data_IF_234384224774
#
_entry.id   IF_234384224774
#
_cell.length_a   1.000
_cell.length_b   1.000
_cell.length_c   1.000
_cell.angle_alpha   90.00
_cell.angle_beta   90.00
_cell.angle_gamma   90.00
#
_symmetry.space_group_name_H-M   'P 1'
#
loop_
_entity.id
_entity.type
_entity.pdbx_description
1 polymer ?
#
# COMPACT_ATOMS: atom_id res chain seq x y z
N UNK A 1 0.20 -16.62 -47.55
CA UNK A 1 -0.48 -16.51 -46.06
C UNK A 1 0.14 -14.95 -45.51
N UNK A 2 -0.20 -13.95 -45.16
CA UNK A 2 0.66 -12.91 -44.53
C UNK A 2 0.02 -13.24 -42.70
N UNK A 3 1.21 -13.64 -42.52
CA UNK A 3 1.31 -13.30 -41.25
C UNK A 3 0.97 -12.42 -40.36
N UNK A 4 -0.23 -12.29 -39.28
CA UNK A 4 -0.62 -11.48 -38.65
C UNK A 4 0.36 -10.42 -38.07
N UNK A 5 0.54 -9.26 -38.00
CA UNK A 5 1.93 -8.55 -37.05
C UNK A 5 1.57 -9.04 -35.95
N UNK A 6 2.64 -9.19 -35.21
CA UNK A 6 2.90 -9.79 -34.16
C UNK A 6 2.48 -8.76 -33.28
N UNK A 7 1.40 -9.28 -32.59
CA UNK A 7 0.84 -8.15 -31.31
C UNK A 7 2.14 -7.93 -30.38
N UNK A 8 2.11 -6.60 -29.62
CA UNK A 8 3.60 -5.94 -29.05
C UNK A 8 3.73 -6.59 -27.75
N UNK A 9 4.43 -7.12 -26.96
CA UNK A 9 4.87 -7.79 -26.08
C UNK A 9 3.70 -7.42 -24.89
N UNK A 10 2.64 -8.31 -24.39
CA UNK A 10 1.70 -7.47 -23.68
C UNK A 10 2.62 -7.42 -22.21
N UNK A 11 2.64 -6.08 -21.86
CA UNK A 11 2.98 -5.69 -20.41
C UNK A 11 2.74 -6.65 -19.78
N UNK A 12 4.48 -7.11 -18.30
CA UNK A 12 3.88 -8.62 -18.41
C UNK A 12 2.86 -8.43 -16.93
N UNK A 13 1.88 -9.29 -17.09
CA UNK A 13 0.82 -9.69 -15.83
C UNK A 13 1.74 -10.01 -14.39
N UNK A 14 1.38 -9.27 -13.43
CA UNK A 14 2.02 -9.66 -12.34
C UNK A 14 2.60 -11.04 -11.64
N UNK A 15 2.21 -12.39 -12.56
CA UNK A 15 2.76 -13.16 -11.87
C UNK A 15 3.89 -13.84 -12.09
N UNK A 16 4.37 -13.43 -13.53
CA UNK A 16 6.03 -13.94 -13.85
C UNK A 16 7.36 -13.63 -13.28
N UNK A 17 6.91 -12.55 -12.81
CA UNK A 17 7.97 -11.54 -12.06
C UNK A 17 7.63 -11.49 -10.11
N UNK A 18 7.39 -12.89 -9.86
CA UNK A 18 7.19 -12.89 -7.94
C UNK A 18 8.56 -12.96 -7.50
N UNK A 19 8.85 -12.50 -7.11
CA UNK A 19 10.04 -12.38 -6.13
C UNK A 19 10.27 -13.23 -5.02
N UNK A 20 10.91 -14.69 -4.23
CA UNK A 20 10.72 -15.59 -3.49
C UNK A 20 12.29 -15.82 -3.34
N UNK A 21 13.66 -15.25 -3.27
CA UNK A 21 14.56 -15.75 -2.74
C UNK A 21 14.44 -15.06 -1.41
N UNK A 22 13.73 -14.12 -1.03
CA UNK A 22 13.67 -12.91 0.45
C UNK A 22 13.75 -11.79 0.31
N UNK A 23 14.17 -11.45 1.13
CA UNK A 23 14.60 -10.08 1.14
C UNK A 23 15.86 -10.01 1.00
N UNK A 24 16.53 -9.09 0.24
CA UNK A 24 17.82 -8.55 0.16
C UNK A 24 17.92 -6.94 0.14
N UNK A 25 18.72 -6.69 0.83
CA UNK A 25 19.18 -5.47 1.54
C UNK A 25 20.69 -5.15 1.85
N UNK A 26 20.98 -3.72 2.40
CA UNK A 26 22.01 -3.37 3.29
C UNK A 26 22.15 -3.41 5.44
N UNK A 27 23.07 -3.89 5.38
CA UNK A 27 23.12 -3.90 6.98
C UNK A 27 23.78 -2.72 6.92
N UNK A 28 23.70 -1.38 7.89
CA UNK A 28 24.52 -0.44 8.39
C UNK A 28 24.52 -0.48 9.97
N UNK A 29 26.25 -0.63 10.55
CA UNK A 29 26.71 -0.18 11.70
C UNK A 29 26.19 1.20 12.04
N UNK A 30 25.71 1.03 13.19
CA UNK A 30 24.91 3.13 13.64
C UNK A 30 25.45 2.74 15.11
N UNK A 31 25.99 3.94 15.50
CA UNK A 31 26.25 4.62 16.79
C UNK A 31 24.22 4.38 17.55
N UNK A 32 23.97 4.59 19.16
CA UNK A 32 23.50 4.63 19.50
C UNK A 32 22.53 5.58 18.97
N UNK A 33 22.91 6.92 19.32
CA UNK A 33 22.27 8.18 18.88
C UNK A 33 21.92 8.11 17.73
N UNK A 34 22.99 7.75 16.70
CA UNK A 34 21.97 7.81 15.22
C UNK A 34 20.94 6.88 15.34
N UNK A 35 20.96 5.39 15.71
CA UNK A 35 20.17 4.73 15.74
C UNK A 35 18.52 5.08 16.29
N UNK A 36 18.90 6.03 17.40
CA UNK A 36 17.65 7.21 17.58
C UNK A 36 16.83 7.87 17.24
N UNK A 37 17.88 8.56 15.89
CA UNK A 37 17.68 9.43 15.11
C UNK A 37 16.73 8.13 13.88
N UNK A 38 17.18 7.59 13.30
CA UNK A 38 16.52 6.87 12.62
C UNK A 38 15.15 6.50 13.05
N UNK A 39 14.83 5.52 14.54
CA UNK A 39 13.51 5.32 14.98
C UNK A 39 12.73 6.97 14.59
N UNK A 40 13.32 7.96 14.89
CA UNK A 40 12.29 9.32 15.34
C UNK A 40 11.92 9.99 13.79
N UNK A 41 12.82 9.59 12.78
CA UNK A 41 12.49 9.98 11.67
C UNK A 41 11.50 9.00 10.68
N UNK A 42 11.90 7.75 10.84
CA UNK A 42 10.74 6.40 10.93
C UNK A 42 9.17 6.46 11.19
N UNK A 43 9.06 7.49 12.30
CA UNK A 43 7.70 7.47 12.53
C UNK A 43 7.56 6.22 14.01
N UNK A 44 8.16 6.24 14.80
CA UNK A 44 8.73 6.24 16.06
C UNK A 44 8.06 4.74 16.91
N UNK A 45 7.45 3.88 16.41
CA UNK A 45 6.28 2.70 16.04
C UNK A 45 4.68 3.43 15.86
N UNK A 46 4.70 4.27 15.27
CA UNK A 46 3.86 4.58 14.47
C UNK A 46 2.73 3.49 13.49
N UNK A 47 3.51 3.47 12.54
CA UNK A 47 3.68 2.61 11.42
C UNK A 47 4.50 1.35 11.08
N UNK A 48 5.29 1.39 11.57
CA UNK A 48 6.61 0.25 11.67
C UNK A 48 6.88 0.28 12.77
N UNK A 49 6.70 -1.22 13.07
CA UNK A 49 7.33 -2.19 14.10
C UNK A 49 8.73 -2.65 13.71
N UNK A 50 9.69 -2.41 15.09
CA UNK A 50 11.13 -2.60 15.01
C UNK A 50 10.59 -4.27 15.27
N UNK A 51 11.79 -4.80 14.66
CA UNK A 51 12.09 -6.78 14.62
C UNK A 51 13.44 -6.55 14.25
N UNK A 52 13.73 -8.04 14.74
CA UNK A 52 14.51 -8.49 14.62
C UNK A 52 14.74 -9.42 14.05
N UNK A 53 15.79 -9.67 12.94
CA UNK A 53 16.11 -10.59 11.49
C UNK A 53 17.34 -11.19 11.18
N UNK A 54 17.38 -12.49 11.14
CA UNK A 54 18.71 -13.28 10.99
C UNK A 54 19.17 -12.49 9.25
N UNK A 55 20.41 -12.55 9.28
CA UNK A 55 20.67 -12.19 7.90
C UNK A 55 22.35 -12.88 7.31
N UNK A 56 22.06 -13.05 6.19
CA UNK A 56 23.31 -13.96 5.68
C UNK A 56 23.94 -12.83 4.64
N UNK A 57 25.45 -12.86 4.74
CA UNK A 57 25.97 -11.92 3.99
C UNK A 57 26.18 -11.93 2.67
N UNK A 58 25.93 -12.05 1.87
CA UNK A 58 25.97 -12.38 0.17
C UNK A 58 27.88 -12.13 -0.36
N UNK A 59 27.94 -13.25 -1.07
CA UNK A 59 29.42 -13.52 -1.21
C UNK A 59 29.63 -11.99 -2.01
N UNK A 60 30.89 -11.32 -2.08
CA UNK A 60 31.41 -10.42 -3.00
C UNK A 60 31.28 -10.86 -4.39
N UNK A 61 30.87 -9.84 -5.21
CA UNK A 61 30.83 -9.90 -6.70
C UNK A 61 31.77 -10.45 -7.33
N UNK A 62 33.11 -10.30 -6.73
CA UNK A 62 34.55 -10.62 -7.33
C UNK A 62 34.93 -11.28 -6.35
N UNK A 63 35.06 -12.47 -6.28
CA UNK A 63 36.29 -12.96 -5.41
C UNK A 63 37.45 -14.32 -6.07
N UNK A 64 38.48 -13.75 -6.03
CA UNK A 64 39.44 -14.15 -6.39
C UNK A 64 39.87 -15.80 -4.84
N UNK A 65 39.36 -16.76 -5.71
CA UNK A 65 39.61 -17.93 -4.67
C UNK A 65 40.63 -17.75 -4.05
N UNK A 66 40.60 -17.36 -2.95
CA UNK A 66 42.18 -18.02 -2.80
C UNK A 66 41.80 -19.07 -1.60
N UNK A 67 40.74 -20.02 -1.25
CA UNK A 67 40.77 -21.18 -1.07
C UNK A 67 39.71 -21.79 -2.30
N UNK A 68 40.29 -23.57 -2.63
CA UNK A 68 39.25 -23.73 -3.70
C UNK A 68 38.00 -24.31 -2.89
N UNK A 69 37.42 -24.27 -1.86
CA UNK A 69 35.97 -23.96 -0.51
C UNK A 69 35.62 -22.54 -0.21
N UNK A 70 35.01 -21.90 -0.83
CA UNK A 70 34.53 -20.52 -0.10
C UNK A 70 34.09 -21.52 1.20
N UNK A 71 34.37 -20.61 2.24
CA UNK A 71 33.95 -20.75 3.59
C UNK A 71 32.31 -19.86 3.88
N UNK A 72 31.35 -20.88 4.40
CA UNK A 72 30.01 -21.36 4.48
C UNK A 72 29.40 -19.16 5.55
N UNK A 73 28.99 -18.56 4.75
CA UNK A 73 28.80 -17.16 5.11
C UNK A 73 28.16 -17.42 6.83
N UNK A 74 28.97 -16.56 8.03
CA UNK A 74 28.34 -16.81 8.84
C UNK A 74 26.97 -15.62 9.24
N UNK A 75 25.53 -16.10 9.69
CA UNK A 75 24.99 -15.95 9.89
C UNK A 75 24.97 -14.73 10.94
N UNK A 76 24.21 -13.42 10.89
CA UNK A 76 23.86 -12.51 12.15
C UNK A 76 22.86 -11.77 12.61
N UNK A 77 22.46 -11.52 13.62
CA UNK A 77 21.06 -10.64 13.62
C UNK A 77 21.31 -8.73 13.43
N UNK A 78 20.33 -8.40 12.83
CA UNK A 78 20.35 -7.27 12.24
C UNK A 78 18.47 -6.98 12.76
N UNK A 79 18.87 -5.29 13.21
CA UNK A 79 16.84 -4.65 13.35
C UNK A 79 16.43 -4.07 12.70
N UNK A 80 15.56 -4.03 12.25
CA UNK A 80 14.67 -3.41 10.65
C UNK A 80 13.32 -3.00 11.26
N UNK A 81 12.98 -2.35 10.64
CA UNK A 81 11.64 -1.80 10.72
C UNK A 81 10.57 -2.13 9.68
N UNK A 82 9.25 -2.76 10.04
CA UNK A 82 8.36 -3.85 9.34
C UNK A 82 6.99 -2.96 9.22
N UNK A 83 6.24 -2.92 8.83
CA UNK A 83 4.80 -2.12 9.00
C UNK A 83 3.77 -4.06 8.80
N UNK A 84 3.95 -4.30 10.28
CA UNK A 84 2.74 -5.18 10.14
C UNK A 84 1.41 -5.30 9.41
N UNK A 85 0.97 -5.83 8.65
CA UNK A 85 -0.67 -6.25 7.98
C UNK A 85 -1.30 -7.35 9.01
N UNK A 86 -1.65 -6.93 10.10
CA UNK A 86 -2.43 -7.79 10.87
C UNK A 86 -3.88 -8.46 10.33
N UNK A 87 -4.09 -9.21 9.57
CA UNK A 87 -5.58 -9.90 9.29
C UNK A 87 -6.89 -9.52 10.50
N UNK A 88 -7.80 -9.17 10.02
CA UNK A 88 -9.04 -8.90 11.35
C UNK A 88 -8.83 -10.49 12.00
N UNK A 89 -8.50 -11.27 11.36
CA UNK A 89 -8.84 -12.77 11.91
C UNK A 89 -7.84 -13.24 12.65
N UNK A 90 -6.28 -12.58 12.53
CA UNK A 90 -5.62 -12.76 13.57
C UNK A 90 -5.52 -11.73 14.89
N UNK A 91 -6.38 -10.50 14.39
CA UNK A 91 -6.42 -9.62 15.72
C UNK A 91 -7.05 -10.39 16.82
N UNK A 92 -6.19 -10.31 18.33
CA UNK A 92 -7.23 -11.18 19.33
C UNK A 92 -9.08 -10.79 19.85
N UNK A 93 -9.39 -11.65 19.66
CA UNK A 93 -10.49 -11.99 19.93
C UNK A 93 -11.44 -11.12 21.39
N UNK A 94 -11.36 -9.57 20.84
CA UNK A 94 -11.58 -8.26 21.62
C UNK A 94 -13.54 -8.35 21.18
N UNK A 95 -13.89 -8.36 22.86
CA UNK A 95 -15.52 -8.61 22.53
C UNK A 95 -15.95 -7.03 21.80
N UNK A 96 -15.02 -6.58 22.08
CA UNK A 96 -15.62 -5.39 21.21
C UNK A 96 -15.81 -5.01 19.35
N UNK A 97 -15.06 -6.05 19.14
CA UNK A 97 -15.46 -6.22 17.55
C UNK A 97 -16.83 -6.47 17.01
N UNK A 98 -17.89 -6.72 18.08
CA UNK A 98 -19.10 -6.68 17.69
C UNK A 98 -20.17 -5.30 17.55
N UNK A 99 -19.25 -4.53 18.38
CA UNK A 99 -19.94 -2.96 18.16
C UNK A 99 -19.42 -1.92 16.91
N UNK A 100 -20.70 -1.65 16.13
CA UNK A 100 -20.43 -0.51 15.11
C UNK A 100 -19.01 0.68 14.89
N UNK A 101 -18.45 1.06 15.95
CA UNK A 101 -18.04 1.91 16.05
C UNK A 101 -16.37 1.46 16.10
N UNK A 102 -16.21 -0.01 16.67
CA UNK A 102 -14.52 -0.47 16.51
C UNK A 102 -14.09 -0.61 15.30
N UNK A 103 -14.71 -0.45 14.18
CA UNK A 103 -14.01 0.23 12.76
C UNK A 103 -13.28 1.37 13.05
N UNK A 104 -13.75 2.15 13.51
CA UNK A 104 -13.00 3.73 13.67
C UNK A 104 -11.85 3.31 14.68
N UNK A 105 -11.43 2.31 15.09
CA UNK A 105 -10.37 2.35 16.00
C UNK A 105 -9.25 1.06 15.06
N UNK A 106 -9.53 0.47 14.38
CA UNK A 106 -9.51 -0.37 13.68
C UNK A 106 -8.48 0.58 11.85
N UNK A 107 -7.08 0.36 12.00
CA UNK A 107 -7.16 0.88 10.88
C UNK A 107 -7.19 0.22 9.37
N UNK A 108 -7.40 0.72 8.35
CA UNK A 108 -8.21 0.06 7.08
C UNK A 108 -6.96 -1.53 6.47
N UNK A 109 -7.49 -2.65 6.38
CA UNK A 109 -6.88 -3.73 5.69
C UNK A 109 -6.56 -3.85 4.57
N UNK A 110 -5.31 -3.73 4.34
CA UNK A 110 -4.96 -3.28 3.01
C UNK A 110 -4.47 -4.80 2.09
N UNK A 111 -4.35 -5.45 0.90
CA UNK A 111 -4.09 -6.30 0.38
C UNK A 111 -2.77 -5.99 0.05
N UNK A 112 -1.90 -7.09 0.41
CA UNK A 112 -0.18 -6.69 0.36
C UNK A 112 0.08 -6.56 -1.22
N UNK A 113 0.92 -5.85 -1.79
CA UNK A 113 1.20 -5.37 -2.64
C UNK A 113 0.17 -4.84 -3.59
N UNK A 114 -0.72 -4.28 -2.99
CA UNK A 114 -1.62 -3.78 -4.24
C UNK A 114 -1.66 -2.28 -4.50
N UNK A 115 -0.75 -1.20 -3.55
CA UNK A 115 -0.65 0.06 -3.80
C UNK A 115 0.65 -0.08 -4.20
N UNK A 116 0.92 1.12 -5.45
CA UNK A 116 2.17 1.21 -5.58
C UNK A 116 2.65 2.22 -5.57
N UNK A 117 3.98 2.20 -5.37
CA UNK A 117 5.00 3.51 -4.59
C UNK A 117 5.60 4.71 -5.69
N UNK A 118 6.04 5.52 -5.48
CA UNK A 118 5.70 6.44 -6.41
C UNK A 118 7.03 6.17 -7.65
N UNK A 119 7.27 6.81 -8.31
CA UNK A 119 8.68 6.85 -9.35
C UNK A 119 9.74 7.27 -8.45
N UNK A 120 9.97 8.45 -7.68
CA UNK A 120 11.10 9.08 -7.03
C UNK A 120 11.48 7.75 -5.95
N UNK A 121 10.41 6.87 -5.30
CA UNK A 121 11.11 5.78 -3.84
C UNK A 121 11.60 4.60 -4.90
N UNK A 122 10.66 4.59 -6.15
CA UNK A 122 11.01 3.10 -6.67
C UNK A 122 12.69 3.78 -7.25
N UNK A 123 12.83 4.71 -8.04
CA UNK A 123 14.33 4.81 -8.33
C UNK A 123 15.32 5.08 -7.20
N UNK A 124 15.05 5.31 -5.93
CA UNK A 124 15.82 5.52 -4.73
C UNK A 124 16.40 4.25 -4.60
N UNK A 125 15.37 3.31 -4.38
CA UNK A 125 15.80 1.87 -3.77
C UNK A 125 16.69 1.05 -5.26
N UNK A 126 16.22 1.18 -6.56
CA UNK A 126 16.86 0.69 -7.67
C UNK A 126 18.22 1.15 -7.47
N UNK A 127 18.24 2.59 -7.21
CA UNK A 127 20.33 3.66 -7.21
C UNK A 127 20.97 2.77 -6.08
N UNK A 128 20.31 2.41 -5.20
CA UNK A 128 20.77 1.85 -3.90
C UNK A 128 21.24 0.65 -3.93
N UNK A 129 20.25 -0.28 -4.97
CA UNK A 129 20.27 -1.56 -4.80
C UNK A 129 21.81 -1.79 -5.81
N UNK A 130 21.50 -0.75 -7.20
CA UNK A 130 23.16 -0.69 -8.09
C UNK A 130 24.31 -0.18 -7.41
N UNK A 131 24.14 0.62 -6.27
CA UNK A 131 25.52 1.36 -5.62
C UNK A 131 25.94 0.33 -4.80
N UNK A 132 25.15 -0.41 -4.06
CA UNK A 132 25.96 -1.95 -2.91
C UNK A 132 25.96 -3.13 -3.65
N UNK A 133 25.79 -3.04 -5.51
CA UNK A 133 26.19 -4.19 -5.82
C UNK A 133 25.23 -5.33 -5.91
N UNK A 134 24.02 -5.26 -5.59
CA UNK A 134 22.87 -6.49 -5.51
C UNK A 134 22.79 -7.51 -6.43
N UNK A 135 22.32 -8.19 -6.50
CA UNK A 135 22.12 -9.46 -6.96
C UNK A 135 21.53 -9.66 -8.73
N UNK A 136 22.24 -9.37 -9.71
CA UNK A 136 21.32 -9.07 -10.99
C UNK A 136 20.12 -9.70 -11.11
N UNK A 137 19.59 -10.62 -10.48
CA UNK A 137 18.36 -11.08 -10.19
C UNK A 137 17.43 -10.28 -9.67
N UNK A 138 18.12 -9.95 -8.33
CA UNK A 138 17.49 -8.47 -7.51
C UNK A 138 16.86 -7.28 -7.93
N UNK A 139 18.03 -7.11 -8.95
CA UNK A 139 18.05 -5.48 -9.85
C UNK A 139 17.19 -6.04 -10.76
N UNK A 140 17.12 -6.81 -11.69
CA UNK A 140 15.97 -7.36 -12.52
C UNK A 140 14.56 -7.12 -12.15
N UNK A 141 13.90 -7.93 -10.92
CA UNK A 141 13.22 -7.80 -10.12
C UNK A 141 12.73 -6.05 -9.68
N UNK A 142 13.68 -5.51 -9.10
CA UNK A 142 13.47 -4.27 -8.93
C UNK A 142 12.91 -3.24 -9.81
N UNK A 143 13.58 -3.50 -11.39
CA UNK A 143 13.50 -2.72 -12.07
C UNK A 143 12.02 -3.06 -12.93
N UNK A 144 11.81 -4.06 -12.41
CA UNK A 144 10.18 -5.11 -13.03
C UNK A 144 9.24 -4.23 -12.51
N UNK A 145 9.15 -3.66 -11.05
CA UNK A 145 7.96 -3.23 -10.37
C UNK A 145 7.65 -1.18 -11.22
N UNK A 146 6.55 -1.78 -11.13
CA UNK A 146 5.90 -0.47 -11.93
C UNK A 146 5.76 0.59 -10.80
N UNK A 147 5.63 1.67 -11.33
CA UNK A 147 5.64 2.97 -10.33
C UNK A 147 3.72 3.65 -10.71
N UNK A 148 3.54 4.02 -9.59
CA UNK A 148 2.68 4.91 -9.29
C UNK A 148 2.35 6.04 -10.36
N UNK A 149 1.57 6.42 -11.45
CA UNK A 149 1.16 7.73 -11.92
C UNK A 149 -0.07 7.50 -11.83
N UNK A 150 -0.32 8.77 -12.10
CA UNK A 150 -2.09 9.51 -12.22
C UNK A 150 -2.43 9.43 -13.59
N UNK A 151 -3.39 9.22 -14.04
CA UNK A 151 -3.71 8.39 -14.95
C UNK A 151 -4.80 9.63 -15.55
N UNK A 152 -5.62 10.00 -14.84
CA UNK A 152 -6.81 10.84 -15.30
C UNK A 152 -6.47 12.14 -14.25
N UNK A 153 -7.23 13.42 -15.19
CA UNK A 153 -7.48 14.61 -14.59
C UNK A 153 -8.30 14.60 -13.51
N UNK A 154 -9.47 13.93 -13.16
CA UNK A 154 -10.12 13.81 -12.06
C UNK A 154 -9.32 13.11 -10.97
N UNK A 155 -8.32 12.49 -11.24
CA UNK A 155 -7.79 11.69 -9.86
C UNK A 155 -6.95 12.96 -9.16
N UNK A 156 -6.33 13.63 -10.11
CA UNK A 156 -5.86 14.68 -9.99
C UNK A 156 -6.41 15.83 -9.39
N UNK A 157 -7.42 16.42 -9.18
CA UNK A 157 -8.53 17.40 -8.58
C UNK A 157 -8.91 16.63 -7.28
N UNK A 158 -8.97 15.17 -7.51
CA UNK A 158 -9.63 14.15 -6.17
C UNK A 158 -8.44 14.22 -5.10
N UNK A 159 -7.07 14.14 -5.26
CA UNK A 159 -6.05 14.19 -4.97
C UNK A 159 -5.67 15.45 -4.20
N UNK A 160 -6.04 16.56 -5.12
CA UNK A 160 -5.65 17.32 -4.24
C UNK A 160 -6.73 18.12 -2.95
N UNK A 161 -7.75 18.21 -3.66
CA UNK A 161 -9.23 18.33 -2.59
C UNK A 161 -9.12 17.06 -1.21
N UNK A 162 -8.62 15.86 -1.70
CA UNK A 162 -8.65 14.99 -0.60
C UNK A 162 -6.83 15.56 0.11
N UNK A 163 -6.47 16.02 -0.16
CA UNK A 163 -5.03 16.63 0.35
C UNK A 163 -5.19 17.51 1.32
N UNK A 164 -6.23 18.73 0.88
CA UNK A 164 -6.48 19.80 1.46
C UNK A 164 -7.41 19.48 2.85
N UNK A 165 -8.39 18.39 2.19
CA UNK A 165 -9.40 18.07 3.05
C UNK A 165 -8.66 17.65 4.46
N UNK A 166 -8.69 16.49 3.73
CA UNK A 166 -7.46 15.45 5.12
C UNK A 166 -6.18 16.36 5.31
N UNK A 167 -5.47 16.74 4.72
CA UNK A 167 -4.07 17.46 5.66
C UNK A 167 -4.26 18.41 6.51
N UNK A 168 -5.30 19.37 6.03
CA UNK A 168 -5.80 20.16 7.06
C UNK A 168 -6.60 19.85 8.56
N UNK A 169 -7.17 18.61 8.56
CA UNK A 169 -7.42 17.96 9.67
C UNK A 169 -5.96 17.67 10.41
N UNK A 170 -5.59 16.91 9.60
CA UNK A 170 -4.11 15.89 10.28
C UNK A 170 -3.42 17.49 10.52
N UNK A 171 -3.37 18.66 10.17
CA UNK A 171 -2.24 19.56 10.75
C UNK A 171 -2.96 20.10 12.18
N UNK A 172 -4.08 20.30 11.95
CA UNK A 172 -4.89 21.01 13.05
C UNK A 172 -4.64 19.81 14.21
N UNK A 173 -4.88 18.34 14.12
CA UNK A 173 -4.21 17.41 15.11
C UNK A 173 -3.00 17.71 15.62
N UNK A 174 -1.87 17.76 14.58
CA UNK A 174 -0.25 18.12 14.54
C UNK A 174 -0.11 19.02 16.17
N UNK A 175 -1.38 20.64 15.74
CA UNK A 175 -0.52 21.22 15.69
C UNK A 175 -1.27 21.50 17.28
N UNK A 176 -1.89 20.67 17.60
CA UNK A 176 -3.13 20.48 19.20
C UNK A 176 -1.87 19.67 19.96
N UNK A 177 -1.62 18.35 19.09
CA UNK A 177 -0.48 17.66 20.10
C UNK A 177 0.74 17.99 20.03
N UNK A 178 1.29 19.51 19.68
CA UNK A 178 2.21 20.28 20.48
C UNK A 178 1.71 20.97 21.60
N UNK A 179 0.28 21.21 21.23
CA UNK A 179 0.17 22.73 22.23
C UNK A 179 -0.23 21.80 23.68
N UNK A 180 -1.07 19.99 23.63
CA UNK A 180 -1.25 19.17 24.84
C UNK A 180 -0.26 18.64 24.78
N UNK A 181 1.13 17.93 24.31
CA UNK A 181 2.39 17.40 24.31
C UNK A 181 2.49 17.45 26.17
N UNK A 182 2.87 16.59 26.76
CA UNK A 182 3.28 16.70 28.47
C UNK A 182 4.50 17.03 27.98
N UNK A 183 6.13 17.69 29.29
CA UNK A 183 6.92 17.83 29.29
C UNK A 183 7.74 16.63 29.19
N UNK A 184 6.81 15.19 28.86
CA UNK A 184 8.23 14.35 28.26
C UNK A 184 7.75 13.93 26.77
N UNK A 185 7.13 14.86 26.20
CA UNK A 185 6.56 14.75 24.85
C UNK A 185 5.88 13.43 24.23
N UNK A 186 4.94 12.96 25.74
CA UNK A 186 3.99 11.85 25.28
C UNK A 186 2.54 12.84 25.31
N UNK A 187 1.79 12.88 24.30
CA UNK A 187 0.24 12.89 23.80
C UNK A 187 -0.69 12.15 25.18
N UNK A 188 -1.98 13.07 25.05
CA UNK A 188 -2.82 12.60 26.01
C UNK A 188 -3.50 11.66 25.34
N UNK A 189 -3.88 10.23 25.72
CA UNK A 189 -4.83 9.23 25.49
C UNK A 189 -6.10 9.41 25.16
N UNK A 190 -6.71 10.73 25.61
CA UNK A 190 -7.83 10.94 24.31
C UNK A 190 -7.39 11.29 22.69
N UNK A 191 -6.18 11.93 22.84
CA UNK A 191 -5.64 12.37 21.58
C UNK A 191 -5.06 11.64 20.68
N UNK A 192 -4.32 10.65 21.14
CA UNK A 192 -4.05 9.23 20.80
C UNK A 192 -4.80 9.05 19.79
N UNK A 193 -6.35 8.61 20.45
CA UNK A 193 -7.39 7.70 19.67
C UNK A 193 -8.10 8.67 19.19
N UNK A 194 -8.26 9.86 19.22
CA UNK A 194 -8.55 11.00 18.19
C UNK A 194 -7.66 11.16 17.44
N UNK A 195 -6.63 10.80 16.81
CA UNK A 195 -5.56 10.49 15.82
C UNK A 195 -5.71 9.35 14.94
N UNK A 196 -6.16 7.83 15.67
CA UNK A 196 -6.68 6.80 15.25
C UNK A 196 -7.78 6.77 14.66
N UNK A 197 -8.62 7.44 15.16
CA UNK A 197 -10.23 7.29 14.68
C UNK A 197 -9.98 8.53 13.11
N UNK A 198 -9.22 9.43 13.11
CA UNK A 198 -9.24 10.29 11.82
C UNK A 198 -8.60 9.75 10.95
N UNK A 199 -7.50 8.63 11.48
CA UNK A 199 -6.98 7.80 10.11
C UNK A 199 -7.80 7.02 9.29
N UNK A 200 -8.42 6.61 10.21
CA UNK A 200 -9.88 5.29 10.13
C UNK A 200 -10.69 6.09 9.06
N UNK A 201 -11.73 6.88 9.69
CA UNK A 201 -12.50 7.90 8.75
C UNK A 201 -11.69 8.51 7.30
N UNK A 202 -10.71 8.91 7.42
CA UNK A 202 -9.99 9.30 6.02
C UNK A 202 -10.28 8.18 5.32
N UNK A 203 -9.38 7.33 5.54
CA UNK A 203 -9.34 5.69 5.09
C UNK A 203 -10.67 4.87 4.62
N UNK A 204 -11.76 5.92 5.50
CA UNK A 204 -13.03 5.35 5.22
C UNK A 204 -13.83 6.25 4.09
N UNK A 205 -13.45 7.86 3.99
CA UNK A 205 -13.92 8.80 3.13
C UNK A 205 -13.04 8.09 1.32
N UNK A 206 -12.01 7.86 2.15
CA UNK A 206 -10.93 7.94 0.50
C UNK A 206 -12.05 6.30 0.13
N UNK A 207 -11.73 5.40 0.35
CA UNK A 207 -12.56 4.26 -0.09
C UNK A 207 -13.91 3.94 -0.24
N UNK A 208 -14.87 5.02 -0.05
CA UNK A 208 -16.39 5.07 -0.13
C UNK A 208 -16.67 6.28 -0.73
N UNK A 209 -15.99 7.23 -0.97
CA UNK A 209 -16.36 8.67 -2.05
C UNK A 209 -15.20 8.85 -2.66
N UNK A 210 -13.84 9.08 -2.24
CA UNK A 210 -13.18 9.33 -3.51
C UNK A 210 -12.45 8.68 -4.61
N UNK A 211 -12.32 7.37 -4.02
CA UNK A 211 -11.85 6.17 -4.85
C UNK A 211 -12.80 6.32 -5.77
N UNK A 212 -14.03 5.76 -6.03
CA UNK A 212 -15.52 6.00 -6.62
C UNK A 212 -15.80 7.02 -7.46
N UNK A 213 -15.21 7.96 -7.17
CA UNK A 213 -15.97 9.47 -8.13
C UNK A 213 -14.97 10.17 -8.55
N UNK A 214 -13.49 10.07 -8.26
CA UNK A 214 -12.37 10.50 -8.79
C UNK A 214 -11.04 9.61 -9.48
N UNK A 215 -11.27 7.85 -8.66
CA UNK A 215 -10.55 7.10 -9.31
C UNK A 215 -9.37 6.47 -8.28
N UNK A 216 -8.77 5.54 -8.34
CA UNK A 216 -7.70 4.74 -7.54
C UNK A 216 -6.38 5.74 -7.54
N UNK A 217 -6.54 6.21 -6.28
CA UNK A 217 -4.89 7.07 -5.72
C UNK A 217 -3.82 5.94 -5.57
N UNK A 218 -4.10 4.80 -5.22
CA UNK A 218 -3.15 3.55 -4.56
C UNK A 218 -2.37 3.05 -5.72
N UNK A 219 -3.22 2.82 -6.83
CA UNK A 219 -2.61 1.91 -8.00
C UNK A 219 -2.95 2.89 -9.60
N UNK A 220 -1.94 2.52 -10.37
CA UNK A 220 -2.08 3.13 -11.54
C UNK A 220 -3.47 2.45 -12.41
N UNK A 221 -4.07 3.25 -12.99
CA UNK A 221 -5.08 2.69 -13.50
C UNK A 221 -5.05 2.56 -14.90
N UNK A 222 -5.63 0.90 -15.43
CA UNK A 222 -5.28 0.23 -16.93
C UNK A 222 -6.95 0.87 -17.33
N UNK A 223 -6.03 1.30 -19.10
CA UNK A 223 -7.26 2.34 -19.63
C UNK A 223 -8.73 1.24 -20.10
N UNK A 224 -8.33 -0.07 -19.70
CA UNK A 224 -9.18 -0.88 -20.35
C UNK A 224 -10.68 -0.85 -19.03
N UNK A 225 -10.06 -1.22 -17.80
CA UNK A 225 -10.82 -1.38 -16.32
C UNK A 225 -12.09 -0.22 -16.29
N UNK A 226 -11.87 1.17 -16.64
CA UNK A 226 -12.81 1.79 -16.28
C UNK A 226 -13.94 1.94 -17.31
N UNK A 227 -13.48 1.71 -18.63
CA UNK A 227 -14.70 1.50 -19.48
C UNK A 227 -15.61 0.43 -19.28
N UNK A 228 -14.54 -0.88 -18.87
CA UNK A 228 -15.51 -2.12 -18.55
C UNK A 228 -16.52 -1.62 -17.28
N UNK A 229 -15.87 -1.53 -15.94
CA UNK A 229 -16.78 -0.71 -14.84
C UNK A 229 -18.08 -0.11 -14.99
N UNK A 230 -17.53 0.83 -15.81
CA UNK A 230 -18.59 2.02 -16.34
C UNK A 230 -19.69 1.37 -17.17
N UNK A 231 -19.66 0.25 -18.16
CA UNK A 231 -20.35 -0.83 -18.48
C UNK A 231 -20.88 -1.46 -17.98
N UNK A 232 -20.67 -2.73 -17.31
CA UNK A 232 -21.51 -3.16 -16.07
C UNK A 232 -22.00 -2.64 -15.21
N UNK A 233 -21.74 -0.96 -14.41
CA UNK A 233 -23.02 -0.43 -13.81
C UNK A 233 -24.11 -0.16 -14.46
N UNK A 234 -23.79 0.61 -16.08
CA UNK A 234 -24.79 0.89 -17.01
C UNK A 234 -25.64 -0.17 -17.39
N UNK A 235 -24.94 -0.90 -17.40
CA UNK A 235 -25.83 -2.72 -18.06
C UNK A 235 -26.55 -3.25 -16.84
N UNK A 236 -26.13 -3.17 -15.90
CA UNK A 236 -26.86 -3.39 -14.57
C UNK A 236 -27.81 -2.75 -14.02
N UNK A 237 -27.69 -1.56 -14.22
CA UNK A 237 -29.15 -0.56 -14.08
C UNK A 237 -29.89 -0.48 -15.30
N UNK A 238 -29.84 -0.79 -16.27
CA UNK A 238 -30.87 -1.35 -17.40
C UNK A 238 -31.20 -2.49 -17.20
N UNK A 239 -30.68 -3.27 -16.38
CA UNK A 239 -31.52 -4.91 -16.23
C UNK A 239 -32.32 -5.10 -14.77
N UNK A 240 -32.04 -3.97 -13.91
CA UNK A 240 -33.23 -3.41 -12.95
C UNK A 240 -33.87 -2.55 -13.22
N UNK A 241 -33.62 -1.95 -14.39
CA UNK A 241 -35.26 -1.28 -14.80
C UNK A 241 -35.99 -1.85 -16.25
N UNK A 242 -35.27 -3.03 -16.81
CA UNK A 242 -36.15 -3.58 -17.28
C UNK A 242 -36.83 -4.97 -16.42
N UNK A 243 -36.43 -5.48 -15.39
CA UNK A 243 -37.26 -6.21 -14.86
C UNK A 243 -38.67 -5.47 -13.72
N UNK A 244 -38.27 -4.59 -13.02
CA UNK A 244 -39.16 -3.73 -13.32
C UNK A 244 -40.21 -3.21 -14.04
N UNK A 245 -40.07 -2.62 -14.84
CA UNK A 245 -41.02 -2.74 -15.95
C UNK A 245 -41.88 -3.77 -16.12
N UNK A 246 -41.43 -4.99 -16.40
CA UNK A 246 -42.22 -6.16 -16.46
C UNK A 246 -43.06 -6.35 -15.52
N UNK A 247 -42.59 -6.24 -14.40
CA UNK A 247 -43.51 -6.32 -13.22
C UNK A 247 -44.77 -5.40 -13.18
N UNK A 248 -44.61 -4.29 -13.66
CA UNK A 248 -45.57 -3.27 -13.61
C UNK A 248 -46.49 -3.41 -14.89
N UNK A 249 -46.08 -4.43 -15.78
CA UNK A 249 -46.77 -4.47 -17.11
C UNK A 249 -47.53 -6.26 -16.82
N UNK A 250 -46.58 -6.60 -16.25
CA UNK A 250 -47.90 -8.08 -15.77
C UNK A 250 -48.90 -7.94 -14.45
N UNK A 251 -48.47 -6.37 -13.73
CA UNK A 251 -49.67 -6.23 -12.82
C UNK A 251 -50.70 -5.26 -13.71
N UNK A 252 -50.53 -4.92 -14.58
CA UNK A 252 -51.74 -4.01 -15.51
C UNK A 252 -52.44 -5.13 -16.24
N UNK A 253 -51.43 -6.15 -16.70
CA UNK A 253 -52.71 -7.18 -17.35
C UNK A 253 -53.56 -7.96 -15.92
N UNK A 254 -52.80 -8.09 -14.93
CA UNK A 254 -53.61 -9.15 -13.69
C UNK A 254 -54.81 -8.42 -13.53
N UNK A 255 -55.18 -6.75 -13.41
CA UNK A 255 -56.21 -6.31 -13.21
C UNK A 255 -57.69 -6.53 -14.52
N UNK A 256 -57.40 -7.27 -15.56
CA UNK A 256 -58.33 -6.96 -16.35
C UNK A 256 -59.30 -8.75 -16.44
N UNK A 257 -58.81 -9.22 -15.85
CA UNK A 257 -59.75 -10.71 -15.54
C UNK A 257 -60.17 -10.28 -14.30
#
# INVERSE_FOLDING_TARGET
PFDPPHAPPKPPHSEEIRWDEGLIGVVYEVTEEDYGTIIRTEGGGAGYKEIVVPCIPLPPRISIPEKPYPDIPKPFLSRTLFAPQIPDKDLPDDPRKKKWWYRFLIGPQREPGYAQASARYLNLIKDGAKEHELPDGYQRWLHSLQPYTVTTWRQRIGGLLFMLISGSVFLTIISLSKVFADKRGKMPRWLVIAMTVTFSVTWMMYDNIFKPVFGNGERTEEKGESKMKIRRRTWSKMLDHYQYMDEEKAALVGEFD
#
